data_IF_502354316509
#
_entry.id   IF_502354316509
#
_cell.length_a   1.000
_cell.length_b   1.000
_cell.length_c   1.000
_cell.angle_alpha   90.00
_cell.angle_beta   90.00
_cell.angle_gamma   90.00
#
_symmetry.space_group_name_H-M   'P 1'
#
loop_
_entity.id
_entity.type
_entity.pdbx_description
1 polymer ?
#
# COMPACT_ATOMS: atom_id res chain seq x y z
N UNK A 1 -11.46 -11.76 17.24
CA UNK A 1 -12.96 -11.79 17.03
C UNK A 1 -13.70 -11.22 16.48
N UNK A 2 -13.55 -11.08 15.21
CA UNK A 2 -14.00 -10.14 14.56
C UNK A 2 -15.79 -10.33 14.88
N UNK A 3 -16.50 -9.11 14.99
CA UNK A 3 -17.94 -9.14 15.26
C UNK A 3 -18.39 -9.26 14.14
N UNK A 4 -19.59 -10.14 14.27
CA UNK A 4 -20.51 -10.40 12.62
C UNK A 4 -20.47 -9.27 12.03
N UNK A 5 -21.08 -8.04 12.14
CA UNK A 5 -20.92 -6.70 11.77
C UNK A 5 -19.90 -6.14 10.72
N UNK A 6 -18.95 -6.61 11.53
CA UNK A 6 -17.36 -5.90 10.73
C UNK A 6 -17.13 -7.09 9.85
N UNK A 7 -17.39 -8.34 9.48
CA UNK A 7 -17.38 -9.35 8.72
C UNK A 7 -18.19 -8.87 7.62
N UNK A 8 -19.45 -8.49 7.66
CA UNK A 8 -20.90 -8.11 7.05
C UNK A 8 -20.05 -6.59 5.86
N UNK A 9 -19.85 -6.11 6.50
CA UNK A 9 -19.17 -4.49 6.10
C UNK A 9 -17.89 -5.20 4.99
N UNK A 10 -17.13 -5.79 5.49
CA UNK A 10 -16.09 -6.00 4.90
C UNK A 10 -16.51 -6.74 3.26
N UNK A 11 -17.40 -7.86 3.46
CA UNK A 11 -18.24 -8.90 2.55
C UNK A 11 -19.24 -7.55 1.62
N UNK A 12 -19.55 -6.84 2.01
CA UNK A 12 -20.37 -5.94 1.29
C UNK A 12 -19.02 -5.07 0.74
N UNK A 13 -17.94 -4.59 0.77
CA UNK A 13 -17.08 -3.72 0.11
C UNK A 13 -16.55 -4.70 -0.85
N UNK A 14 -16.55 -6.30 -1.02
CA UNK A 14 -15.59 -6.84 -2.08
C UNK A 14 -16.95 -7.44 -2.57
N UNK A 15 -18.34 -7.29 -2.30
CA UNK A 15 -19.46 -8.08 -3.20
C UNK A 15 -19.41 -6.38 -4.15
N UNK A 16 -19.83 -5.14 -3.78
CA UNK A 16 -19.55 -3.60 -4.41
C UNK A 16 -18.21 -3.83 -5.75
N UNK A 17 -16.90 -4.39 -5.09
CA UNK A 17 -16.01 -4.21 -5.96
C UNK A 17 -16.34 -4.89 -7.56
N UNK A 18 -16.88 -5.89 -6.85
CA UNK A 18 -17.14 -6.86 -7.83
C UNK A 18 -17.89 -7.22 -9.22
N UNK A 19 -19.47 -5.65 -8.42
CA UNK A 19 -19.87 -5.23 -9.95
C UNK A 19 -19.69 -4.03 -10.31
N UNK A 20 -17.99 -3.64 -9.80
CA UNK A 20 -17.61 -2.36 -10.90
C UNK A 20 -16.66 -2.83 -12.00
N UNK A 21 -16.75 -2.20 -12.73
CA UNK A 21 -16.02 -2.03 -14.31
C UNK A 21 -14.64 -1.40 -13.99
N UNK A 22 -14.09 -2.49 -13.27
CA UNK A 22 -12.40 -1.90 -12.93
C UNK A 22 -11.54 -1.84 -14.04
N UNK A 23 -10.88 -0.71 -14.83
CA UNK A 23 -10.16 -0.61 -15.75
C UNK A 23 -8.81 -0.28 -15.10
N UNK A 24 -8.72 0.78 -14.97
CA UNK A 24 -7.15 1.29 -14.27
C UNK A 24 -5.94 0.51 -13.72
N UNK A 25 -4.74 0.42 -14.12
CA UNK A 25 -4.08 -0.43 -13.65
C UNK A 25 -3.52 -0.35 -12.29
N UNK A 26 -4.03 0.79 -11.49
CA UNK A 26 -3.81 1.56 -9.96
C UNK A 26 -5.12 0.44 -9.15
N UNK A 27 -5.89 0.72 -9.63
CA UNK A 27 -7.56 0.05 -9.27
C UNK A 27 -7.80 -1.35 -9.20
N UNK A 28 -7.20 -1.85 -10.67
CA UNK A 28 -6.94 -3.56 -10.01
C UNK A 28 -5.75 -4.10 -9.54
N UNK A 29 -4.71 -3.60 -9.34
CA UNK A 29 -3.28 -3.78 -8.22
C UNK A 29 -4.28 -3.28 -6.55
N UNK A 30 -4.98 -2.12 -6.54
CA UNK A 30 -5.52 -2.04 -5.26
C UNK A 30 -6.05 -3.54 -5.11
N UNK A 31 -6.83 -3.60 -6.02
CA UNK A 31 -7.83 -4.89 -5.66
C UNK A 31 -7.73 -6.05 -5.44
N UNK A 32 -6.55 -6.30 -6.60
CA UNK A 32 -5.51 -7.92 -6.34
C UNK A 32 -4.92 -7.59 -5.02
N UNK A 33 -4.16 -6.79 -4.78
CA UNK A 33 -3.71 -6.91 -3.57
C UNK A 33 -4.71 -7.17 -2.22
N UNK A 34 -5.90 -6.87 -2.48
CA UNK A 34 -7.11 -6.74 -1.31
C UNK A 34 -7.66 -8.31 -1.15
N UNK A 35 -7.65 -8.14 -2.53
CA UNK A 35 -7.78 -9.99 -2.49
C UNK A 35 -6.88 -11.08 -1.76
N UNK A 36 -5.41 -11.23 -2.00
CA UNK A 36 -4.23 -11.54 -1.68
C UNK A 36 -4.29 -11.37 0.02
N UNK A 37 -4.89 -10.13 0.53
CA UNK A 37 -4.80 -10.03 1.58
C UNK A 37 -5.79 -10.92 2.52
N UNK A 38 -6.93 -11.34 2.61
CA UNK A 38 -7.62 -11.65 2.42
C UNK A 38 -8.05 -13.52 2.63
N UNK A 39 -6.71 -13.96 1.39
CA UNK A 39 -6.90 -15.01 1.07
C UNK A 39 -7.89 -15.31 0.23
N UNK A 40 -8.60 -14.61 -0.82
CA UNK A 40 -9.87 -14.47 -1.51
C UNK A 40 -9.44 -14.96 -2.86
N UNK A 41 -10.48 -15.89 -3.78
CA UNK A 41 -10.27 -16.33 -5.04
C UNK A 41 -9.93 -14.64 -5.71
N UNK A 42 -9.06 -15.07 -6.68
CA UNK A 42 -8.63 -13.18 -7.33
C UNK A 42 -9.30 -13.01 -8.62
N UNK A 43 -10.46 -13.35 -9.33
CA UNK A 43 -10.80 -12.94 -10.69
C UNK A 43 -9.99 -11.61 -11.76
N UNK A 44 -8.88 -11.10 -11.06
CA UNK A 44 -8.37 -10.03 -11.05
C UNK A 44 -7.08 -9.67 -11.54
N UNK A 45 -6.51 -10.70 -10.97
CA UNK A 45 -4.79 -11.41 -11.74
C UNK A 45 -4.64 -11.17 -13.43
N UNK A 46 -5.47 -12.10 -13.92
CA UNK A 46 -5.54 -12.14 -15.49
C UNK A 46 -5.74 -11.10 -16.21
N UNK A 47 -6.88 -10.09 -15.52
CA UNK A 47 -7.44 -8.43 -16.28
C UNK A 47 -5.52 -7.73 -15.88
N UNK A 48 -4.94 -7.55 -14.86
CA UNK A 48 -4.03 -6.91 -14.73
C UNK A 48 -2.62 -7.40 -15.08
N UNK A 49 -2.62 -8.47 -15.51
CA UNK A 49 -1.30 -9.20 -16.60
C UNK A 49 -1.76 -8.45 -17.88
N UNK A 50 -2.82 -8.77 -18.58
CA UNK A 50 -3.28 -8.67 -19.61
C UNK A 50 -3.07 -6.85 -19.84
N UNK A 51 -2.93 -6.15 -19.11
CA UNK A 51 -2.76 -4.44 -19.39
C UNK A 51 -1.17 -4.68 -19.63
N UNK A 52 -0.17 -5.76 -19.08
CA UNK A 52 1.17 -5.19 -19.35
C UNK A 52 1.50 -4.99 -20.91
N UNK A 53 2.21 -3.98 -21.25
CA UNK A 53 2.98 -3.94 -22.63
C UNK A 53 4.07 -3.27 -22.59
N UNK A 54 4.66 -4.70 -22.95
CA UNK A 54 5.87 -4.94 -23.06
C UNK A 54 6.56 -5.53 -21.68
N UNK A 55 7.36 -4.89 -21.33
CA UNK A 55 7.95 -4.78 -20.00
C UNK A 55 7.68 -3.96 -18.83
N UNK A 56 6.47 -3.40 -18.87
CA UNK A 56 5.50 -2.37 -18.12
C UNK A 56 4.47 -1.85 -18.48
N UNK A 57 3.72 -1.69 -17.10
CA UNK A 57 2.36 -1.41 -17.27
C UNK A 57 2.19 0.77 -17.90
N UNK A 58 1.30 1.31 -18.48
CA UNK A 58 1.62 2.33 -18.94
C UNK A 58 2.90 3.20 -19.33
N UNK A 59 3.81 2.19 -19.18
CA UNK A 59 5.54 2.75 -19.41
C UNK A 59 5.36 3.89 -18.02
N UNK A 60 4.73 3.40 -17.38
CA UNK A 60 4.82 4.07 -15.74
C UNK A 60 5.48 3.40 -15.05
N UNK A 61 6.29 4.19 -13.54
CA UNK A 61 7.24 3.24 -12.66
C UNK A 61 6.07 3.14 -11.77
N UNK A 62 5.16 4.10 -11.77
CA UNK A 62 4.38 4.00 -10.53
C UNK A 62 3.37 2.66 -10.54
N UNK A 63 2.72 2.58 -11.86
CA UNK A 63 1.65 1.31 -12.53
C UNK A 63 2.02 0.37 -12.04
N UNK A 64 3.41 0.31 -12.84
CA UNK A 64 4.77 -1.03 -12.68
C UNK A 64 5.11 -1.15 -11.85
N UNK A 65 5.51 -0.61 -10.22
CA UNK A 65 5.64 -0.70 -9.44
C UNK A 65 3.99 -1.36 -8.35
N UNK A 66 2.93 -0.59 -8.52
CA UNK A 66 1.76 -1.18 -8.00
C UNK A 66 1.76 -2.47 -8.43
N UNK A 67 1.66 -2.62 -9.95
CA UNK A 67 1.21 -4.40 -10.53
C UNK A 67 2.06 -5.49 -10.22
N UNK A 68 3.68 -4.90 -9.77
CA UNK A 68 4.89 -6.04 -9.46
C UNK A 68 4.19 -6.45 -8.00
N UNK A 69 4.01 -5.09 -6.96
CA UNK A 69 3.38 -5.69 -5.81
C UNK A 69 1.94 -6.38 -5.42
N UNK A 70 1.18 -5.77 -6.40
CA UNK A 70 0.00 -6.53 -6.37
C UNK A 70 -0.05 -8.35 -6.99
N UNK A 71 1.21 -8.31 -7.81
CA UNK A 71 1.13 -10.16 -8.12
C UNK A 71 1.88 -10.56 -7.13
N UNK A 72 3.46 -9.92 -6.61
CA UNK A 72 4.07 -10.71 -5.85
C UNK A 72 2.79 -11.19 -4.41
N UNK A 73 2.32 -10.03 -4.30
CA UNK A 73 1.51 -11.20 -2.86
C UNK A 73 0.23 -12.42 -3.20
N UNK A 74 0.02 -12.41 -4.41
CA UNK A 74 0.09 -13.33 -5.10
C UNK A 74 0.92 -14.70 -5.00
N UNK A 75 1.85 -14.18 -4.61
CA UNK A 75 2.79 -15.15 -5.25
C UNK A 75 3.31 -14.97 -6.92
N UNK A 76 3.34 -14.14 -7.55
CA UNK A 76 3.42 -14.25 -8.61
C UNK A 76 4.69 -12.98 -9.28
N UNK A 77 5.38 -13.35 -9.73
CA UNK A 77 6.85 -12.35 -9.83
C UNK A 77 7.75 -12.71 -11.30
N UNK A 78 7.19 -11.33 -12.08
CA UNK A 78 7.64 -11.18 -13.50
C UNK A 78 9.31 -10.86 -13.33
N UNK A 79 9.88 -11.80 -13.98
CA UNK A 79 11.64 -10.90 -14.05
C UNK A 79 11.74 -10.07 -15.01
N UNK A 80 10.66 -9.87 -16.21
CA UNK A 80 10.98 -8.82 -17.22
C UNK A 80 10.53 -7.64 -16.48
N UNK A 81 8.99 -7.29 -15.91
CA UNK A 81 8.69 -5.65 -15.53
C UNK A 81 9.84 -5.77 -14.20
N UNK A 82 10.45 -6.29 -13.46
CA UNK A 82 11.40 -6.12 -12.26
C UNK A 82 12.80 -5.59 -13.25
N UNK A 83 13.22 -6.19 -14.32
CA UNK A 83 14.39 -5.71 -15.19
C UNK A 83 14.29 -4.16 -15.65
N UNK A 84 12.90 -4.11 -15.70
CA UNK A 84 12.39 -2.51 -16.73
C UNK A 84 12.53 -1.65 -15.47
N UNK A 85 12.14 -1.98 -14.09
CA UNK A 85 11.95 -1.07 -13.16
C UNK A 85 13.35 -0.55 -12.60
N UNK A 86 14.09 -1.96 -12.86
CA UNK A 86 15.93 -1.67 -11.93
C UNK A 86 16.13 -0.48 -13.16
N UNK A 87 15.68 -0.84 -14.50
CA UNK A 87 17.11 -0.10 -15.75
C UNK A 87 15.97 1.44 -15.37
N UNK A 88 14.97 1.97 -14.67
CA UNK A 88 14.69 3.49 -14.68
C UNK A 88 15.17 3.96 -13.75
N UNK A 89 15.96 3.15 -13.02
CA UNK A 89 16.61 3.97 -11.36
C UNK A 89 17.83 4.43 -12.05
N UNK A 90 18.23 6.15 -11.85
CA UNK A 90 18.90 6.76 -11.31
C UNK A 90 19.65 7.07 -10.39
N UNK A 91 21.12 6.99 -9.98
CA UNK A 91 21.99 7.14 -8.60
C UNK A 91 20.60 7.13 -7.62
N UNK A 92 20.16 6.15 -7.45
CA UNK A 92 19.47 5.11 -6.30
C UNK A 92 17.81 5.67 -6.06
N UNK A 93 17.28 6.48 -7.53
CA UNK A 93 16.51 7.53 -7.56
C UNK A 93 15.27 6.42 -8.56
N UNK A 94 13.83 6.75 -8.40
CA UNK A 94 12.99 6.65 -9.75
C UNK A 94 12.51 8.07 -10.17
N UNK A 95 13.13 8.95 -11.03
CA UNK A 95 12.54 9.68 -11.51
C UNK A 95 12.89 10.94 -10.39
N UNK A 96 14.15 10.89 -9.39
CA UNK A 96 14.77 11.84 -8.22
C UNK A 96 12.95 12.29 -7.42
N UNK A 97 12.18 11.55 -7.26
CA UNK A 97 10.95 11.85 -7.06
C UNK A 97 11.37 10.41 -5.62
N UNK A 98 10.78 11.05 -4.54
CA UNK A 98 10.22 10.68 -3.32
C UNK A 98 8.87 9.31 -3.42
N UNK A 99 7.75 9.71 -3.91
CA UNK A 99 6.94 9.07 -4.45
C UNK A 99 6.75 7.60 -5.17
N UNK A 100 7.45 7.70 -6.44
CA UNK A 100 8.05 6.93 -7.53
C UNK A 100 9.15 5.99 -6.77
N UNK A 101 10.16 6.41 -5.85
CA UNK A 101 10.80 5.87 -5.58
C UNK A 101 10.80 5.27 -4.14
N UNK A 102 9.61 5.18 -3.29
CA UNK A 102 9.23 4.38 -2.07
C UNK A 102 8.00 3.67 -2.49
N UNK A 103 7.40 3.56 -4.16
CA UNK A 103 6.81 2.48 -4.72
C UNK A 103 7.49 1.41 -5.19
N UNK A 104 8.69 1.85 -5.92
CA UNK A 104 9.95 1.12 -6.80
C UNK A 104 10.71 0.35 -5.64
N UNK A 105 10.68 0.79 -4.53
CA UNK A 105 11.39 0.29 -3.54
C UNK A 105 10.31 -1.00 -2.54
N UNK A 106 9.77 -0.45 -2.08
CA UNK A 106 8.44 -1.58 -1.84
C UNK A 106 8.42 -2.74 -2.51
N UNK A 107 7.95 -2.41 -4.15
CA UNK A 107 7.82 -3.57 -5.15
C UNK A 107 9.03 -4.51 -5.64
N UNK A 108 10.28 -3.65 -5.39
CA UNK A 108 11.62 -4.38 -5.45
C UNK A 108 11.50 -5.66 -4.23
N UNK A 109 11.19 -4.93 -3.02
CA UNK A 109 11.33 -5.96 -1.22
C UNK A 109 10.45 -6.94 -1.65
N UNK A 110 8.85 -6.64 -2.64
CA UNK A 110 7.82 -7.69 -2.45
C UNK A 110 8.11 -8.79 -3.60
N UNK A 111 9.27 -8.39 -4.06
CA UNK A 111 9.77 -8.83 -5.51
C UNK A 111 11.00 -10.13 -5.07
N UNK A 112 11.28 -9.66 -3.78
CA UNK A 112 12.47 -10.31 -2.73
C UNK A 112 13.76 -9.83 -3.32
N UNK A 113 13.74 -8.31 -3.73
CA UNK A 113 15.08 -7.73 -4.14
C UNK A 113 15.39 -6.72 -3.51
N UNK A 114 16.66 -6.77 -2.64
CA UNK A 114 16.90 -5.77 -1.87
C UNK A 114 17.40 -4.47 -2.50
N UNK A 115 17.56 -3.18 -2.10
CA UNK A 115 18.32 -1.91 -2.45
C UNK A 115 18.43 -0.97 -1.73
N UNK A 116 19.85 -1.42 -1.62
CA UNK A 116 20.26 -0.42 -0.39
C UNK A 116 20.51 1.39 -0.91
N UNK A 117 21.02 1.13 -1.97
CA UNK A 117 21.53 2.43 -2.77
C UNK A 117 20.02 3.60 -2.48
N UNK A 118 18.60 2.91 -3.38
CA UNK A 118 17.64 3.47 -3.16
C UNK A 118 17.08 3.71 -1.68
N UNK A 119 16.88 2.82 -0.80
CA UNK A 119 16.89 3.06 0.65
C UNK A 119 17.31 4.42 1.31
N UNK A 120 18.67 4.31 1.24
CA UNK A 120 20.04 5.75 1.02
C UNK A 120 19.51 6.65 0.57
N UNK A 121 19.32 7.13 -0.71
CA UNK A 121 18.44 8.03 -1.32
C UNK A 121 17.26 8.45 -0.40
N UNK A 122 16.57 7.34 -0.21
CA UNK A 122 14.91 7.74 -0.21
C UNK A 122 15.21 8.47 1.61
N UNK A 123 16.00 7.54 2.14
CA UNK A 123 16.46 8.47 3.51
C UNK A 123 16.62 9.59 3.55
N UNK A 124 18.11 9.67 2.43
CA UNK A 124 18.62 11.47 2.75
C UNK A 124 18.47 12.35 2.14
N UNK A 125 16.81 12.35 0.96
CA UNK A 125 16.20 12.77 0.51
C UNK A 125 14.81 13.29 1.27
N UNK A 126 14.47 12.65 2.29
CA UNK A 126 13.38 12.80 2.86
C UNK A 126 13.80 14.31 3.99
N UNK A 127 12.45 15.00 3.78
CA UNK A 127 12.70 16.40 3.87
C UNK A 127 11.33 17.49 3.96
N UNK A 128 11.21 18.57 4.98
CA UNK A 128 9.89 19.36 4.85
C UNK A 128 9.34 19.76 3.52
N UNK A 129 9.64 19.43 2.46
CA UNK A 129 8.70 19.33 1.29
C UNK A 129 7.96 18.17 1.41
N UNK A 130 8.30 17.05 1.46
CA UNK A 130 7.85 15.64 2.25
C UNK A 130 6.99 14.95 3.28
N UNK A 131 7.30 15.85 3.98
CA UNK A 131 6.72 15.65 5.56
C UNK A 131 4.99 15.84 5.53
N UNK A 132 4.32 14.81 4.75
CA UNK A 132 3.33 14.56 4.71
C UNK A 132 2.85 13.24 5.01
N UNK A 133 1.65 13.23 6.08
CA UNK A 133 1.28 11.48 6.57
C UNK A 133 1.03 10.81 5.69
N UNK A 134 0.92 10.80 4.26
CA UNK A 134 0.91 9.90 3.44
C UNK A 134 1.92 9.55 2.87
N UNK A 135 2.78 10.18 2.47
CA UNK A 135 4.16 10.26 2.04
C UNK A 135 5.43 9.79 3.11
N UNK A 136 5.02 9.79 4.66
CA UNK A 136 5.69 9.52 5.38
C UNK A 136 5.76 8.45 5.46
N UNK A 137 4.12 8.27 5.18
CA UNK A 137 3.84 6.58 5.62
C UNK A 137 4.14 5.65 4.46
N UNK A 138 4.18 5.59 3.34
CA UNK A 138 5.14 5.23 2.10
C UNK A 138 6.06 4.88 2.28
N UNK A 139 6.67 5.79 3.00
CA UNK A 139 8.54 5.78 3.31
C UNK A 139 8.42 4.78 3.99
N UNK A 140 8.28 5.21 5.59
CA UNK A 140 8.21 4.07 6.53
C UNK A 140 7.76 2.39 6.00
N UNK A 141 6.89 2.24 4.81
CA UNK A 141 6.17 1.14 4.21
C UNK A 141 7.29 0.75 3.28
N UNK A 142 7.95 1.17 2.25
CA UNK A 142 9.45 0.82 1.76
C UNK A 142 10.48 0.25 2.54
N UNK A 143 10.50 1.16 3.62
CA UNK A 143 12.10 0.94 4.21
C UNK A 143 12.10 -0.32 5.02
N UNK A 144 10.66 -0.24 5.73
CA UNK A 144 10.46 -1.08 6.64
C UNK A 144 10.36 -2.77 5.62
N UNK A 145 9.91 -2.90 4.79
CA UNK A 145 10.26 -4.30 3.72
C UNK A 145 11.22 -4.00 3.55
N UNK A 146 12.08 -3.68 3.00
CA UNK A 146 13.93 -3.72 2.46
C UNK A 146 14.19 -4.02 3.78
N UNK A 147 14.17 -3.15 5.36
CA UNK A 147 14.80 -3.87 6.32
C UNK A 147 14.05 -5.45 6.82
N UNK A 148 13.14 -5.74 6.45
CA UNK A 148 12.38 -6.90 6.91
C UNK A 148 13.45 -8.15 5.98
N UNK A 149 13.29 -7.50 4.95
CA UNK A 149 13.98 -8.63 3.14
C UNK A 149 15.34 -8.76 3.93
N UNK A 150 15.99 -7.78 4.13
CA UNK A 150 17.43 -8.15 4.33
C UNK A 150 18.30 -8.39 5.92
N UNK A 151 16.90 -8.46 6.75
CA UNK A 151 17.19 -8.16 9.01
C UNK A 151 18.43 -7.57 8.97
N UNK A 152 18.55 -6.10 7.85
CA UNK A 152 18.81 -5.19 8.71
C UNK A 152 18.24 -4.18 9.22
N UNK A 153 18.66 -3.73 10.18
CA UNK A 153 18.00 -2.02 10.88
C UNK A 153 18.63 -1.05 10.98
N UNK A 154 19.21 -0.69 9.74
CA UNK A 154 20.01 0.66 9.50
C UNK A 154 19.19 1.79 9.81
N UNK A 155 18.04 1.37 9.02
CA UNK A 155 17.14 2.75 9.47
C UNK A 155 15.61 2.53 10.29
N UNK A 156 15.94 1.64 11.54
CA UNK A 156 14.97 1.26 12.58
C UNK A 156 14.73 2.76 12.84
N UNK A 157 15.85 3.24 13.66
CA UNK A 157 15.21 4.73 14.64
C UNK A 157 14.43 5.78 13.76
N UNK A 158 15.39 6.13 12.46
CA UNK A 158 14.34 6.97 11.47
C UNK A 158 12.68 5.98 11.71
N UNK A 159 12.20 4.80 11.31
CA UNK A 159 11.30 4.41 10.70
C UNK A 159 10.54 4.40 12.17
N UNK A 160 11.01 4.40 13.40
CA UNK A 160 10.28 4.63 14.48
C UNK A 160 9.77 5.86 14.80
N UNK A 161 11.06 6.95 14.87
CA UNK A 161 10.44 8.12 15.00
C UNK A 161 9.40 8.85 14.10
N UNK A 162 9.50 8.24 12.85
CA UNK A 162 8.79 8.91 11.67
C UNK A 162 7.12 8.54 11.65
N UNK A 163 6.89 6.92 12.22
CA UNK A 163 5.68 5.73 12.78
C UNK A 163 5.20 6.77 13.82
N UNK A 164 5.74 7.30 14.78
CA UNK A 164 5.48 7.86 16.07
C UNK A 164 4.58 9.36 15.69
N UNK A 165 5.64 10.12 14.87
CA UNK A 165 5.36 11.10 14.10
C UNK A 165 3.74 10.96 13.66
N UNK A 166 3.90 10.06 12.35
CA UNK A 166 2.15 9.74 11.90
C UNK A 166 0.86 9.57 12.91
N UNK A 167 1.65 8.75 13.76
CA UNK A 167 0.56 8.42 14.80
C UNK A 167 -0.06 9.86 15.49
N UNK A 168 1.16 10.52 15.88
CA UNK A 168 0.73 11.68 16.50
C UNK A 168 -0.47 12.59 15.71
N UNK A 169 -0.43 12.95 14.11
CA UNK A 169 -0.99 13.40 13.64
C UNK A 169 -2.64 13.18 13.28
N UNK A 170 -2.68 11.78 14.11
CA UNK A 170 -4.20 10.84 14.09
C UNK A 170 -5.28 12.06 14.66
N UNK A 171 -6.38 12.08 13.92
CA UNK A 171 -7.43 12.86 14.49
C UNK A 171 -8.12 12.40 15.50
N UNK A 172 -8.72 13.02 16.41
CA UNK A 172 -9.42 12.93 17.76
C UNK A 172 -10.68 11.72 17.41
N UNK A 173 -11.06 11.45 16.23
CA UNK A 173 -12.03 10.36 15.68
C UNK A 173 -11.26 9.47 15.37
N UNK A 174 -9.95 9.21 15.11
CA UNK A 174 -9.25 8.08 14.70
C UNK A 174 -8.77 7.86 12.98
N UNK A 175 -9.04 8.79 12.23
CA UNK A 175 -8.82 9.26 10.97
C UNK A 175 -7.99 9.99 10.94
N UNK A 176 -7.32 10.49 9.76
CA UNK A 176 -6.47 11.24 9.06
C UNK A 176 -7.28 11.95 8.39
N UNK A 177 -6.44 13.10 7.67
CA UNK A 177 -7.68 14.11 6.79
C UNK A 177 -8.63 13.22 5.61
N UNK A 178 -7.74 12.62 4.99
CA UNK A 178 -8.27 11.40 4.00
C UNK A 178 -8.57 10.18 4.75
N UNK A 179 -9.69 9.33 3.49
CA UNK A 179 -9.56 7.82 4.00
C UNK A 179 -8.44 7.21 3.16
N UNK A 180 -7.84 7.86 2.26
CA UNK A 180 -6.09 7.48 1.42
C UNK A 180 -5.61 7.19 2.63
N UNK A 181 -5.25 8.66 2.73
CA UNK A 181 -3.86 9.13 4.04
C UNK A 181 -4.12 7.88 5.22
N UNK A 182 -5.71 7.92 6.14
CA UNK A 182 -5.51 7.04 6.65
C UNK A 182 -5.16 5.56 6.54
N UNK A 183 -5.59 5.34 5.71
CA UNK A 183 -5.18 3.59 4.89
C UNK A 183 -3.91 3.48 4.51
N UNK A 184 -3.14 4.46 4.68
CA UNK A 184 -1.61 4.36 4.16
C UNK A 184 -1.06 4.47 5.63
N UNK A 185 -1.10 5.77 6.33
CA UNK A 185 -0.91 5.73 7.98
C UNK A 185 -1.60 4.22 8.87
N UNK A 186 -2.26 3.75 8.79
CA UNK A 186 -2.89 2.90 9.38
C UNK A 186 -1.90 1.35 8.99
N UNK A 187 -1.77 0.80 7.68
CA UNK A 187 -0.70 0.13 6.86
C UNK A 187 0.52 0.13 7.35
N UNK A 188 1.58 1.69 7.35
CA UNK A 188 2.81 2.01 7.89
C UNK A 188 2.84 1.25 9.64
N UNK A 189 1.85 1.92 9.86
CA UNK A 189 1.38 1.82 11.77
C UNK A 189 2.04 0.33 12.03
N UNK A 190 0.88 -0.59 11.11
CA UNK A 190 0.66 -2.12 11.56
C UNK A 190 2.30 -2.54 11.35
N UNK A 191 2.69 -2.29 10.54
CA UNK A 191 4.40 -2.86 9.54
C UNK A 191 5.28 -2.51 10.95
N UNK A 192 4.94 -1.78 11.59
CA UNK A 192 5.91 -1.02 12.68
C UNK A 192 5.66 -1.18 13.81
N UNK A 193 4.40 -2.40 14.11
CA UNK A 193 4.39 -2.94 15.15
C UNK A 193 3.36 -2.06 16.31
N UNK A 194 2.59 -1.18 15.82
CA UNK A 194 1.56 -0.20 16.58
C UNK A 194 0.13 -0.58 16.26
N UNK A 195 -0.01 -2.10 16.57
CA UNK A 195 -1.23 -2.79 16.21
C UNK A 195 -2.30 -1.85 17.10
N UNK A 196 -1.65 -1.60 18.73
CA UNK A 196 -2.69 -1.16 19.35
C UNK A 196 -3.25 -0.12 19.21
N UNK A 197 -2.58 0.64 18.51
CA UNK A 197 -2.63 2.11 19.01
C UNK A 197 -3.53 2.58 17.64
N UNK A 198 -4.10 1.70 16.99
CA UNK A 198 -4.86 1.87 15.65
C UNK A 198 -6.09 1.24 15.16
N UNK A 199 -6.34 0.67 16.61
CA UNK A 199 -7.98 -0.28 16.87
C UNK A 199 -8.76 0.85 16.79
N UNK A 200 -8.91 2.22 17.62
CA UNK A 200 -9.78 3.50 16.97
C UNK A 200 -9.89 3.68 15.26
N UNK A 201 -8.90 3.78 15.25
CA UNK A 201 -8.65 4.07 13.38
C UNK A 201 -9.44 2.94 12.81
N UNK A 202 -9.31 1.41 12.82
CA UNK A 202 -9.91 0.87 13.18
C UNK A 202 -11.59 0.46 12.94
N UNK A 203 -12.04 1.28 13.89
CA UNK A 203 -13.30 1.31 14.38
C UNK A 203 -13.48 2.20 13.33
N UNK A 204 -12.74 3.20 12.96
CA UNK A 204 -13.47 4.37 12.21
C UNK A 204 -13.74 4.28 10.68
N UNK A 205 -13.00 3.58 10.37
CA UNK A 205 -12.67 3.04 8.66
C UNK A 205 -13.96 2.08 8.62
N UNK A 206 -14.35 1.17 9.74
CA UNK A 206 -15.36 0.31 9.50
C UNK A 206 -16.61 1.22 9.68
N UNK A 207 -17.04 1.95 10.46
CA UNK A 207 -17.53 3.49 10.14
C UNK A 207 -17.70 4.39 9.12
N UNK A 208 -16.90 4.36 8.21
CA UNK A 208 -16.86 5.12 7.52
C UNK A 208 -17.53 4.46 5.94
N UNK A 209 -17.74 3.28 5.92
CA UNK A 209 -18.43 2.36 4.86
C UNK A 209 -19.90 3.22 4.36
N UNK A 210 -19.41 3.20 3.64
CA UNK A 210 -21.36 3.58 2.79
C UNK A 210 -22.68 2.87 2.84
N UNK A 211 -23.43 3.44 2.62
CA UNK A 211 -24.50 2.15 2.27
C UNK A 211 -24.29 0.93 1.45
N UNK A 212 -23.53 1.38 0.62
CA UNK A 212 -23.09 1.04 -0.55
C UNK A 212 -22.27 -0.44 -0.46
N UNK A 213 -21.53 -0.30 0.70
CA UNK A 213 -20.15 -0.74 1.22
C UNK A 213 -18.84 -0.21 0.83
N UNK A 214 -19.19 0.38 -0.40
CA UNK A 214 -17.79 1.51 -0.56
C UNK A 214 -17.36 2.29 0.40
N UNK A 215 -15.93 2.62 0.23
CA UNK A 215 -15.31 3.28 1.15
C UNK A 215 -14.88 4.70 -0.24
N UNK A 216 -14.90 6.19 0.36
CA UNK A 216 -14.72 7.21 -0.26
C UNK A 216 -14.84 8.69 0.30
N UNK A 217 -14.02 9.49 -0.39
CA UNK A 217 -14.00 11.00 0.73
C UNK A 217 -15.60 11.75 0.76
N UNK A 218 -15.59 11.52 -0.57
CA UNK A 218 -16.73 12.88 -1.36
C UNK A 218 -18.00 11.75 -2.08
N UNK A 219 -17.88 10.88 -3.00
CA UNK A 219 -18.43 9.61 -3.21
C UNK A 219 -18.22 8.10 -3.25
N UNK A 220 -18.41 7.33 -3.82
CA UNK A 220 -17.88 5.84 -3.68
C UNK A 220 -16.84 5.87 -4.60
N UNK A 221 -15.50 4.91 -4.42
CA UNK A 221 -14.33 5.13 -5.08
C UNK A 221 -13.65 3.45 -4.91
N UNK A 222 -13.73 3.31 -5.84
CA UNK A 222 -12.86 1.56 -6.11
C UNK A 222 -11.63 1.71 -5.55
N UNK A 223 -10.55 2.42 -5.39
CA UNK A 223 -9.46 2.70 -5.15
C UNK A 223 -9.35 3.14 -3.56
N UNK A 224 -10.32 3.47 -3.11
CA UNK A 224 -10.28 3.38 -1.73
C UNK A 224 -10.77 2.44 -0.99
N UNK A 225 -11.86 1.61 -1.73
CA UNK A 225 -12.67 0.45 -1.24
C UNK A 225 -11.54 -0.32 -1.11
N UNK A 226 -10.67 -0.94 -2.19
CA UNK A 226 -9.83 -1.48 -2.05
C UNK A 226 -8.94 -1.90 -1.06
N UNK A 227 -8.02 -0.63 -0.97
CA UNK A 227 -6.99 0.26 0.31
C UNK A 227 -7.81 -0.29 1.68
N UNK A 228 -8.93 -0.01 2.18
CA UNK A 228 -9.40 0.02 2.66
C UNK A 228 -9.82 -1.49 3.37
N UNK A 229 -10.04 -2.52 2.37
CA UNK A 229 -10.41 -3.56 2.73
C UNK A 229 -8.85 -4.48 2.59
N UNK A 230 -7.84 -4.11 2.06
CA UNK A 230 -6.45 -3.92 2.18
C UNK A 230 -6.12 -3.72 3.59
N UNK A 231 -6.39 -2.65 4.00
CA UNK A 231 -5.90 -2.09 5.41
C UNK A 231 -7.05 -2.86 6.40
N UNK A 232 -8.02 -3.38 6.60
CA UNK A 232 -8.25 -4.21 7.40
C UNK A 232 -8.06 -5.67 6.94
N UNK A 233 -7.86 -6.26 5.81
CA UNK A 233 -7.38 -7.89 6.06
C UNK A 233 -5.73 -7.65 6.78
N UNK A 234 -4.60 -6.76 6.60
CA UNK A 234 -3.41 -6.61 7.31
C UNK A 234 -3.61 -6.67 8.95
N UNK A 235 -4.88 -5.24 9.21
CA UNK A 235 -5.13 -5.86 10.72
C UNK A 235 -5.39 -6.56 11.19
N UNK A 236 -6.19 -7.85 10.32
CA UNK A 236 -6.71 -8.74 11.16
C UNK A 236 -5.76 -10.26 11.38
N UNK A 237 -4.57 -9.87 9.96
CA UNK A 237 -3.64 -10.61 9.91
C UNK A 237 -2.05 -10.12 11.08
N UNK A 238 -1.89 -8.87 11.11
CA UNK A 238 -0.59 -8.40 12.26
C UNK A 238 -0.95 -8.71 13.84
#
# INVERSE_FOLDING_TARGET
MSSSMEFEIVKKGFEWLSAQQIQSVKELASTVSAHALWGLPNPYITHLIRKKEGDCWNSSIRDTARACSALSAEGIIFRAPEKWLRSMEKGGSWNEDVYDTAYSLRALAEMEISDREGCNWLYENYGPAWEQVGTTSLIITALKKQETLTGNRDFEVFIRERAEWVLSKKGQDGGWEHISTSNLAIQALLLTGFKKEVGDSIKWLLGKARESGAWGNKEDDINATALTLSTLGLYERS
#
